data_IF_887580417347
#
_entry.id   IF_887580417347
#
_cell.length_a   1.000
_cell.length_b   1.000
_cell.length_c   1.000
_cell.angle_alpha   90.00
_cell.angle_beta   90.00
_cell.angle_gamma   90.00
#
_symmetry.space_group_name_H-M   'P 1'
#
loop_
_entity.id
_entity.type
_entity.pdbx_description
1 polymer ?
#
# COMPACT_ATOMS: atom_id res chain seq x y z
N UNK A 1 14.13 -2.90 16.92
CA UNK A 1 13.70 -2.26 15.82
C UNK A 1 12.58 -3.39 14.96
N UNK A 2 11.47 -3.57 14.93
CA UNK A 2 10.93 -4.69 14.19
C UNK A 2 10.46 -4.56 12.72
N UNK A 3 9.61 -4.49 11.76
CA UNK A 3 8.78 -3.97 11.12
C UNK A 3 7.58 -3.74 11.74
N UNK A 4 7.18 -4.00 12.97
CA UNK A 4 5.68 -4.01 13.91
C UNK A 4 6.00 -2.54 14.45
N UNK A 5 7.12 -2.04 14.61
CA UNK A 5 7.17 -0.28 15.03
C UNK A 5 7.35 0.48 13.84
N UNK A 6 7.72 0.10 12.85
CA UNK A 6 7.84 0.57 11.45
C UNK A 6 5.94 1.07 11.65
N UNK A 7 5.43 -0.05 11.38
CA UNK A 7 3.56 0.07 10.72
C UNK A 7 3.13 0.82 11.79
N UNK A 8 3.70 0.77 13.65
CA UNK A 8 3.00 1.72 14.70
C UNK A 8 3.66 3.18 14.91
N UNK A 9 4.83 2.77 13.97
CA UNK A 9 5.28 4.41 13.78
C UNK A 9 4.21 5.46 13.06
N UNK A 10 4.02 4.63 11.42
CA UNK A 10 3.49 4.84 11.09
C UNK A 10 1.55 5.60 11.30
N UNK A 11 1.32 4.40 11.42
CA UNK A 11 -0.33 4.39 12.07
C UNK A 11 -0.30 5.95 13.32
N UNK A 12 0.55 5.87 14.25
CA UNK A 12 0.77 6.80 14.94
C UNK A 12 0.95 8.41 14.42
N UNK A 13 1.47 8.84 13.08
CA UNK A 13 1.56 9.71 12.54
C UNK A 13 0.61 10.38 11.84
N UNK A 14 0.08 11.48 12.81
CA UNK A 14 -0.84 12.12 12.01
C UNK A 14 -1.12 12.65 10.90
N UNK A 15 0.36 13.18 10.19
CA UNK A 15 0.01 13.88 8.81
C UNK A 15 -0.01 12.78 7.63
N UNK A 16 0.91 11.46 8.42
CA UNK A 16 0.95 10.56 6.81
C UNK A 16 -0.85 9.76 7.42
N UNK A 17 -1.53 10.01 8.53
CA UNK A 17 -2.79 9.57 8.74
C UNK A 17 -3.97 10.51 8.11
N UNK A 18 -3.74 11.64 7.59
CA UNK A 18 -4.66 12.57 7.17
C UNK A 18 -4.36 12.83 5.60
N UNK A 19 -3.61 12.05 5.45
CA UNK A 19 -3.52 11.94 3.57
C UNK A 19 -5.18 10.94 3.31
N UNK A 20 -5.10 12.08 2.42
CA UNK A 20 -6.61 12.04 1.78
C UNK A 20 -6.71 11.77 0.17
N UNK A 21 -5.98 11.70 -0.59
CA UNK A 21 -5.67 11.18 -1.99
C UNK A 21 -5.05 10.47 -2.06
N UNK A 22 -5.17 9.73 -3.00
CA UNK A 22 -4.45 7.98 -3.45
C UNK A 22 -3.02 8.68 -3.76
N UNK A 23 -2.99 9.05 -4.43
CA UNK A 23 -1.24 9.81 -5.84
C UNK A 23 -0.55 10.34 -4.47
N UNK A 24 -0.77 10.79 -3.29
CA UNK A 24 0.03 11.17 -2.38
C UNK A 24 0.30 10.26 -1.33
N UNK A 25 -0.21 9.34 -1.53
CA UNK A 25 0.10 8.51 -0.48
C UNK A 25 1.56 7.10 -0.61
N UNK A 26 1.69 6.97 -2.10
CA UNK A 26 3.37 6.64 -2.16
C UNK A 26 4.24 7.74 -1.92
N UNK A 27 4.00 8.85 -2.56
CA UNK A 27 5.27 9.71 -2.56
C UNK A 27 5.20 9.85 -0.59
N UNK A 28 4.44 10.50 -0.12
CA UNK A 28 4.65 10.90 1.45
C UNK A 28 4.81 9.58 2.30
N UNK A 29 4.46 8.62 1.85
CA UNK A 29 5.16 7.08 2.55
C UNK A 29 6.41 6.88 2.18
N UNK A 30 6.91 6.75 1.00
CA UNK A 30 8.07 6.62 0.48
C UNK A 30 8.83 7.98 1.26
N UNK A 31 8.85 8.86 1.24
CA UNK A 31 9.70 10.23 2.10
C UNK A 31 9.39 9.78 3.50
N UNK A 32 8.47 9.46 4.34
CA UNK A 32 8.74 8.72 5.27
C UNK A 32 9.32 7.97 5.84
N UNK A 33 9.48 6.86 5.02
CA UNK A 33 10.35 5.64 5.11
C UNK A 33 11.84 6.42 5.05
N UNK A 34 11.86 6.38 3.89
CA UNK A 34 13.43 7.13 3.44
C UNK A 34 13.83 8.40 3.96
N UNK A 35 13.43 9.16 4.59
CA UNK A 35 13.89 10.29 5.01
C UNK A 35 13.86 11.28 3.67
N UNK A 36 13.84 10.83 2.40
CA UNK A 36 13.43 11.37 1.48
C UNK A 36 13.09 10.65 0.21
N UNK A 37 12.35 11.59 -1.04
CA UNK A 37 11.98 11.03 -2.16
C UNK A 37 12.73 9.98 -2.55
N UNK A 38 11.87 9.10 -2.80
CA UNK A 38 13.18 7.83 -3.35
C UNK A 38 12.32 7.81 -5.58
N UNK A 39 13.45 7.20 -6.36
CA UNK A 39 13.25 7.13 -7.48
C UNK A 39 12.57 5.47 -7.35
N UNK A 40 11.74 5.01 -8.82
CA UNK A 40 11.50 3.98 -8.96
C UNK A 40 12.82 2.94 -9.34
N UNK A 41 12.51 1.90 -8.50
CA UNK A 41 14.13 1.45 -8.84
C UNK A 41 13.04 0.10 -9.83
N UNK A 42 12.33 0.06 -10.42
CA UNK A 42 11.68 -0.70 -11.42
C UNK A 42 10.24 -0.45 -11.80
N UNK A 43 9.56 -0.89 -12.65
CA UNK A 43 8.07 -0.63 -13.52
C UNK A 43 7.87 -1.70 -14.05
N UNK A 44 6.77 -2.74 -13.15
CA UNK A 44 6.50 -3.83 -14.11
C UNK A 44 5.20 -3.98 -14.00
N UNK A 45 4.36 -4.74 -14.70
CA UNK A 45 2.95 -4.41 -15.46
C UNK A 45 2.26 -5.91 -15.02
N UNK A 46 1.25 -5.92 -14.12
CA UNK A 46 0.27 -7.55 -13.80
C UNK A 46 -0.81 -7.05 -14.74
N UNK A 47 -1.05 -7.85 -15.58
CA UNK A 47 -2.38 -8.19 -16.74
C UNK A 47 -3.32 -9.55 -16.48
N UNK A 48 -4.27 -9.35 -16.99
CA UNK A 48 -5.40 -10.79 -16.72
C UNK A 48 -4.92 -11.32 -17.79
N UNK A 49 -3.91 -12.53 -18.14
CA UNK A 49 -3.27 -12.88 -19.11
C UNK A 49 -2.76 -14.05 -18.25
N UNK A 50 -1.88 -15.52 -19.12
CA UNK A 50 -1.17 -16.40 -18.83
C UNK A 50 -0.63 -16.49 -17.88
N UNK A 51 0.65 -15.21 -18.09
CA UNK A 51 1.71 -15.03 -16.75
C UNK A 51 1.20 -13.94 -16.04
N UNK A 52 -0.03 -13.47 -14.98
CA UNK A 52 -0.31 -12.84 -14.61
C UNK A 52 -0.23 -14.10 -13.05
N UNK A 53 -0.10 -14.90 -12.59
CA UNK A 53 0.23 -15.68 -11.58
C UNK A 53 1.77 -15.30 -11.28
N UNK A 54 2.73 -15.46 -12.12
CA UNK A 54 3.59 -15.41 -11.97
C UNK A 54 4.53 -13.68 -12.17
N UNK A 55 3.48 -12.83 -12.37
CA UNK A 55 3.75 -11.50 -11.91
C UNK A 55 3.38 -11.45 -10.90
N UNK A 56 2.49 -11.60 -10.12
CA UNK A 56 2.22 -11.66 -8.74
C UNK A 56 3.15 -12.01 -7.98
N UNK A 57 3.44 -13.18 -8.45
CA UNK A 57 4.82 -13.63 -7.73
C UNK A 57 5.64 -12.94 -7.46
N UNK A 58 6.22 -12.15 -8.75
CA UNK A 58 7.32 -11.42 -8.57
C UNK A 58 6.83 -9.49 -7.82
N UNK A 59 6.32 -9.73 -8.39
CA UNK A 59 5.64 -7.94 -7.89
C UNK A 59 5.72 -8.29 -6.27
N UNK A 60 5.24 -9.54 -5.45
CA UNK A 60 5.32 -9.82 -3.83
C UNK A 60 6.68 -10.13 -3.84
N UNK A 61 7.68 -10.13 -4.15
CA UNK A 61 9.13 -11.02 -4.04
C UNK A 61 9.72 -10.08 -3.27
N UNK A 62 9.81 -9.96 -1.81
CA UNK A 62 10.65 -9.29 -1.10
C UNK A 62 11.57 -9.55 -0.97
N UNK A 63 12.97 -9.03 -1.34
CA UNK A 63 14.65 -10.01 -0.85
C UNK A 63 15.38 -9.07 0.30
N UNK A 64 14.67 -7.99 1.33
CA UNK A 64 15.59 -8.00 2.35
C UNK A 64 15.71 -8.72 3.75
N UNK A 65 16.49 -8.60 4.48
CA UNK A 65 16.55 -9.41 5.35
C UNK A 65 16.17 -8.92 6.51
N UNK A 66 15.85 -9.61 7.59
CA UNK A 66 14.45 -9.89 8.60
C UNK A 66 15.10 -8.00 9.51
N UNK A 67 15.72 -7.53 9.48
CA UNK A 67 16.05 -6.04 10.25
C UNK A 67 16.23 -5.05 8.78
N UNK A 68 15.19 -5.54 7.51
CA UNK A 68 14.91 -4.63 6.84
C UNK A 68 13.70 -4.43 6.42
N UNK A 69 13.34 -2.72 5.68
CA UNK A 69 12.26 -3.23 4.79
C UNK A 69 12.30 -2.54 3.42
N UNK A 70 10.85 -1.99 3.07
CA UNK A 70 10.89 -1.28 1.87
C UNK A 70 9.19 -0.42 1.87
N UNK A 71 9.54 0.36 0.65
CA UNK A 71 7.72 0.86 0.34
C UNK A 71 7.97 0.74 -1.37
N UNK A 72 6.59 -0.38 -1.68
CA UNK A 72 5.72 -0.42 -3.22
C UNK A 72 5.21 0.42 -3.27
N UNK A 73 4.91 1.08 -4.23
CA UNK A 73 3.81 1.78 -4.69
C UNK A 73 3.63 0.68 -5.98
N UNK A 74 1.59 0.69 -5.80
CA UNK A 74 0.70 -0.11 -6.49
C UNK A 74 -0.35 1.25 -7.09
N UNK A 75 -0.21 0.72 -8.72
CA UNK A 75 -0.56 1.78 -9.69
C UNK A 75 -2.40 1.00 -10.31
N UNK A 76 -3.37 1.14 -9.99
CA UNK A 76 -4.38 0.30 -10.90
C UNK A 76 -4.95 1.50 -11.65
N UNK A 77 -4.67 0.86 -13.18
CA UNK A 77 -4.94 1.53 -13.61
C UNK A 77 -6.18 0.92 -14.49
N UNK A 78 -7.32 1.69 -15.63
CA UNK A 78 -8.79 1.31 -16.03
C UNK A 78 -9.77 1.97 -16.16
N UNK A 79 -11.05 2.20 -15.85
CA UNK A 79 -11.69 2.79 -16.02
C UNK A 79 -11.97 3.76 -14.60
N UNK A 80 -10.98 3.58 -14.20
CA UNK A 80 -10.48 4.43 -12.90
C UNK A 80 -9.12 4.06 -12.21
N UNK A 81 -8.42 4.97 -11.98
CA UNK A 81 -7.04 4.97 -11.39
C UNK A 81 -6.92 5.34 -9.89
N UNK A 82 -6.33 4.21 -9.06
CA UNK A 82 -5.98 4.12 -8.01
C UNK A 82 -4.75 3.41 -7.44
N UNK A 83 -4.19 4.44 -6.66
CA UNK A 83 -2.60 4.26 -5.46
C UNK A 83 -2.87 3.85 -4.36
N UNK A 84 -2.12 2.44 -4.41
CA UNK A 84 -1.60 2.47 -2.52
C UNK A 84 -0.53 1.72 -2.81
N UNK A 85 0.03 1.51 -1.50
CA UNK A 85 1.32 1.17 -1.00
C UNK A 85 1.75 0.06 -0.43
N UNK A 86 2.20 -0.40 -0.38
CA UNK A 86 2.55 -2.01 0.48
C UNK A 86 3.78 -1.94 0.85
N UNK A 87 3.99 -2.10 2.40
CA UNK A 87 5.30 -2.53 3.18
C UNK A 87 5.52 -3.50 3.41
N UNK A 88 6.49 -4.09 2.85
CA UNK A 88 6.98 -5.35 3.41
C UNK A 88 7.94 -5.50 4.43
N UNK A 89 7.73 -6.14 5.41
CA UNK A 89 8.35 -6.32 6.85
C UNK A 89 8.31 -8.37 7.07
N UNK A 90 9.22 -8.13 8.31
CA UNK A 90 9.58 -9.97 8.76
C UNK A 90 8.96 -10.15 10.35
N UNK A 91 8.11 -10.51 10.57
CA UNK A 91 7.37 -11.49 11.70
C UNK A 91 7.93 -12.34 11.86
N UNK A 92 8.84 -12.98 13.02
CA UNK A 92 8.96 -14.26 13.20
C UNK A 92 8.20 -15.24 13.31
N UNK A 93 7.01 -15.33 13.39
CA UNK A 93 6.22 -16.68 13.47
C UNK A 93 5.49 -16.41 12.20
N UNK A 94 5.70 -15.67 11.26
CA UNK A 94 5.04 -15.92 9.73
C UNK A 94 5.91 -15.55 8.47
N UNK A 95 6.73 -15.45 8.68
CA UNK A 95 7.84 -14.68 7.50
C UNK A 95 7.83 -13.65 6.91
N UNK A 96 7.86 -13.17 6.02
CA UNK A 96 7.52 -12.19 5.14
C UNK A 96 6.32 -11.68 5.56
N UNK A 97 6.01 -10.83 5.35
CA UNK A 97 4.18 -10.20 5.78
C UNK A 97 4.30 -8.58 5.05
N UNK A 98 2.97 -8.01 4.91
CA UNK A 98 2.77 -7.05 4.63
C UNK A 98 1.94 -6.44 5.20
N UNK A 99 1.89 -4.69 4.57
CA UNK A 99 0.78 -4.05 5.21
C UNK A 99 0.73 -3.14 4.01
N UNK A 100 -0.57 -3.04 3.78
CA UNK A 100 -0.97 -1.72 2.89
C UNK A 100 -1.78 -0.68 3.84
N UNK A 101 -1.33 0.52 3.02
CA UNK A 101 -1.78 1.91 3.25
C UNK A 101 -2.25 2.40 2.25
N UNK A 102 -3.50 3.07 2.11
CA UNK A 102 -4.00 3.94 1.02
C UNK A 102 -5.27 4.44 1.34
N UNK A 103 -5.64 5.54 0.30
CA UNK A 103 -7.05 6.57 0.61
C UNK A 103 -7.26 6.69 -0.56
N UNK A 104 -8.53 7.58 -0.66
CA UNK A 104 -9.41 7.55 -1.88
C UNK A 104 -9.64 8.50 -2.31
N UNK A 105 -9.20 9.35 -3.24
CA UNK A 105 -9.81 10.89 -3.98
C UNK A 105 -11.06 10.45 -4.63
N UNK A 106 -11.98 11.82 -4.66
CA UNK A 106 -13.28 11.06 -5.35
C UNK A 106 -13.37 12.33 -6.72
N UNK A 107 -13.71 11.95 -7.95
CA UNK A 107 -13.26 12.98 -8.80
C UNK A 107 -14.33 14.08 -8.71
N UNK A 108 -15.29 14.10 -7.64
CA UNK A 108 -16.35 15.11 -7.42
C UNK A 108 -17.12 15.85 -5.97
N UNK A 109 -16.93 16.92 -5.50
CA UNK A 109 -17.41 17.29 -4.18
C UNK A 109 -17.70 16.35 -3.13
N UNK A 110 -16.92 16.10 -2.11
CA UNK A 110 -17.08 15.52 -0.50
C UNK A 110 -17.65 14.10 -0.28
N UNK A 111 -18.26 13.75 -0.98
CA UNK A 111 -19.42 12.82 -0.16
C UNK A 111 -18.87 11.00 -0.41
N UNK A 112 -17.62 10.46 -0.81
CA UNK A 112 -16.79 9.50 -1.07
C UNK A 112 -15.65 9.01 -1.06
N UNK A 113 -14.87 10.13 -0.31
CA UNK A 113 -13.66 9.78 0.14
C UNK A 113 -13.11 9.31 1.03
N UNK A 114 -11.89 8.77 1.26
CA UNK A 114 -11.60 8.89 2.33
C UNK A 114 -10.21 8.80 2.87
N UNK A 115 -9.91 8.84 3.70
CA UNK A 115 -8.18 9.13 4.52
C UNK A 115 -7.19 8.14 4.54
N UNK A 116 -6.34 7.73 4.67
CA UNK A 116 -5.44 6.76 5.43
C UNK A 116 -6.27 6.24 7.02
N UNK A 117 -6.09 7.04 7.66
CA UNK A 117 -6.89 7.40 9.40
C UNK A 117 -8.39 6.48 9.10
N UNK A 118 -9.39 6.67 7.84
CA UNK A 118 -10.00 6.39 7.91
C UNK A 118 -10.01 4.50 7.28
N UNK A 119 -9.19 4.55 6.65
CA UNK A 119 -8.52 2.75 6.01
C UNK A 119 -8.08 2.46 7.41
N UNK A 120 -7.29 2.92 8.05
CA UNK A 120 -6.90 1.89 9.34
C UNK A 120 -7.99 1.59 9.97
N UNK A 121 -8.95 2.73 10.13
CA UNK A 121 -9.86 2.51 11.05
C UNK A 121 -11.41 1.94 10.61
N UNK A 122 -11.67 1.16 9.30
CA UNK A 122 -12.62 0.87 8.82
C UNK A 122 -13.70 1.53 8.49
N UNK A 123 -13.57 3.10 8.68
CA UNK A 123 -14.50 4.17 8.36
C UNK A 123 -15.01 4.12 7.17
N UNK A 124 -16.44 4.38 6.84
CA UNK A 124 -17.13 4.23 6.28
C UNK A 124 -16.13 5.55 5.34
N UNK A 125 -16.25 5.83 3.70
CA UNK A 125 -16.27 4.99 2.75
C UNK A 125 -15.41 3.70 2.63
N UNK A 126 -14.25 3.55 3.56
CA UNK A 126 -13.56 2.62 3.72
C UNK A 126 -14.17 1.19 3.88
N UNK A 127 -13.15 -0.06 3.27
CA UNK A 127 -13.33 -1.67 3.36
C UNK A 127 -13.50 -2.06 4.64
N UNK A 128 -14.08 -2.81 5.22
CA UNK A 128 -14.64 -3.63 6.45
C UNK A 128 -13.37 -3.96 6.44
N UNK A 129 -13.42 -4.94 7.76
CA UNK A 129 -12.03 -5.63 8.23
C UNK A 129 -11.75 -7.11 7.42
N UNK A 130 -12.54 -7.25 6.76
CA UNK A 130 -12.09 -8.41 6.04
C UNK A 130 -11.20 -8.34 4.88
N UNK A 131 -11.67 -7.42 3.96
CA UNK A 131 -11.02 -6.85 2.68
C UNK A 131 -10.18 -6.04 2.98
N UNK A 132 -10.23 -4.79 4.08
CA UNK A 132 -9.89 -3.70 4.43
C UNK A 132 -8.44 -3.67 4.94
N UNK A 133 -8.23 -2.78 5.73
CA UNK A 133 -7.01 -2.61 6.22
C UNK A 133 -6.64 -3.94 6.84
N UNK A 134 -5.32 -4.41 7.04
CA UNK A 134 -4.46 -5.31 8.35
C UNK A 134 -3.41 -4.86 8.85
N UNK A 135 -2.92 -4.87 9.78
CA UNK A 135 -1.44 -4.52 10.09
C UNK A 135 -0.46 -6.13 9.26
N UNK A 136 -1.32 -6.91 9.28
CA UNK A 136 -0.64 -8.12 8.57
C UNK A 136 -1.13 -9.14 7.75
N UNK A 137 -1.09 -8.63 6.31
CA UNK A 137 -1.18 -9.24 5.21
C UNK A 137 -0.01 -10.10 5.10
N UNK A 138 -0.80 -11.62 4.09
CA UNK A 138 0.39 -12.84 4.32
C UNK A 138 0.38 -12.47 2.35
N UNK A 139 1.58 -13.13 2.20
CA UNK A 139 1.99 -12.95 0.15
C UNK A 139 0.26 -13.55 -0.04
N UNK A 140 -0.15 -14.39 0.02
CA UNK A 140 -1.67 -15.31 -0.32
C UNK A 140 -2.42 -14.09 -0.27
N UNK A 141 -2.84 -13.59 0.68
CA UNK A 141 -3.91 -11.94 1.17
C UNK A 141 -3.62 -11.12 -0.40
N UNK A 142 -2.54 -10.95 -0.10
CA UNK A 142 -2.34 -9.75 -1.37
C UNK A 142 -1.97 -10.49 -3.02
N UNK A 143 -1.85 -11.90 -2.84
CA UNK A 143 -1.94 -12.54 -4.34
C UNK A 143 -3.67 -12.47 -4.34
N UNK A 144 -4.14 -13.07 -3.29
CA UNK A 144 -5.47 -13.13 -3.95
C UNK A 144 -6.75 -11.64 -4.17
N UNK A 145 -5.74 -10.50 -3.55
CA UNK A 145 -6.50 -8.74 -4.05
C UNK A 145 -5.82 -8.56 -5.24
N UNK A 146 -5.06 -8.88 -5.76
CA UNK A 146 -4.08 -8.75 -6.76
C UNK A 146 -4.70 -9.72 -8.22
N UNK A 147 -5.21 -10.45 -8.02
CA UNK A 147 -5.51 -11.41 -8.90
C UNK A 147 -7.19 -10.95 -8.78
N UNK A 148 -7.98 -10.58 -7.64
CA UNK A 148 -9.46 -10.37 -7.54
C UNK A 148 -9.49 -8.89 -8.56
N UNK A 149 -9.14 -8.19 -7.89
CA UNK A 149 -9.18 -6.57 -8.67
C UNK A 149 -8.80 -7.04 -10.17
N UNK A 150 -8.03 -8.07 -10.78
CA UNK A 150 -8.17 -7.86 -12.63
C UNK A 150 -8.88 -8.86 -12.95
N UNK A 151 -9.57 -9.70 -11.75
CA UNK A 151 -10.70 -10.80 -12.65
C UNK A 151 -11.76 -10.94 -12.30
N UNK A 152 -12.34 -10.00 -10.79
CA UNK A 152 -13.72 -9.98 -10.67
C UNK A 152 -14.06 -9.09 -10.66
N UNK A 153 -15.42 -8.45 -11.27
CA UNK A 153 -16.45 -7.23 -10.89
C UNK A 153 -16.37 -6.24 -9.90
N UNK A 154 -16.90 -7.17 -8.75
CA UNK A 154 -16.97 -6.35 -7.42
C UNK A 154 -15.53 -6.41 -6.75
N UNK A 155 -14.41 -6.63 -7.37
CA UNK A 155 -13.24 -6.76 -6.35
C UNK A 155 -13.01 -5.30 -5.95
N UNK A 156 -13.35 -4.13 -6.54
CA UNK A 156 -12.87 -2.67 -6.48
C UNK A 156 -13.47 -2.15 -5.20
N UNK A 157 -14.65 -2.43 -5.00
CA UNK A 157 -15.88 -2.34 -3.71
C UNK A 157 -15.47 -2.96 -2.60
N UNK A 158 -14.97 -3.76 -2.10
CA UNK A 158 -14.84 -5.35 -1.86
C UNK A 158 -13.05 -4.51 -1.16
N UNK A 159 -12.07 -4.16 -1.93
CA UNK A 159 -11.06 -3.91 -2.29
C UNK A 159 -10.91 -2.43 -1.40
N UNK A 160 -11.80 -1.41 -1.88
CA UNK A 160 -11.76 -0.08 -1.76
C UNK A 160 -12.54 0.56 -1.20
N UNK A 161 -13.80 -0.15 -0.49
CA UNK A 161 -14.48 0.27 -0.05
C UNK A 161 -15.65 0.63 -0.80
N UNK A 162 -16.79 1.48 -0.83
CA UNK A 162 -17.84 2.07 -1.33
C UNK A 162 -17.54 3.44 -1.63
N UNK A 163 -16.23 3.54 -2.74
CA UNK A 163 -16.06 4.33 -3.45
C UNK A 163 -16.65 4.82 -4.91
N UNK A 164 -17.79 3.64 -5.76
CA UNK A 164 -18.02 3.88 -6.70
C UNK A 164 -17.51 2.49 -7.80
N UNK A 165 -18.71 2.33 -8.49
CA UNK A 165 -18.67 0.70 -9.23
C UNK A 165 -16.92 1.29 -10.07
N UNK A 166 -15.80 0.04 -10.50
CA UNK A 166 -14.49 0.26 -11.20
C UNK A 166 -14.57 -0.94 -11.53
N UNK A 167 -13.29 -1.20 -12.27
CA UNK A 167 -12.27 -2.25 -13.00
C UNK A 167 -10.84 -2.01 -13.45
N UNK A 168 -10.25 -2.89 -12.52
CA UNK A 168 -8.78 -3.00 -13.16
C UNK A 168 -8.65 -3.49 -14.56
N UNK A 169 -7.40 -2.94 -15.26
CA UNK A 169 -7.06 -3.48 -17.09
C UNK A 169 -5.86 -3.66 -16.20
N UNK A 170 -5.24 -3.30 -15.52
CA UNK A 170 -3.91 -3.91 -15.36
C UNK A 170 -3.41 -2.98 -13.76
N UNK A 171 -2.21 -3.90 -13.37
CA UNK A 171 -1.48 -2.83 -12.18
C UNK A 171 -0.28 -2.82 -12.64
N UNK A 172 0.38 -1.69 -12.06
CA UNK A 172 1.77 -1.48 -12.79
C UNK A 172 2.39 -1.36 -11.20
N UNK A 173 3.60 -1.75 -10.59
CA UNK A 173 3.95 -1.65 -9.48
C UNK A 173 5.61 -1.14 -9.77
N UNK A 174 6.18 -0.46 -8.34
CA UNK A 174 7.00 0.16 -8.21
C UNK A 174 8.03 -0.45 -7.02
N UNK A 175 8.66 -0.99 -6.90
CA UNK A 175 9.30 -1.44 -5.75
C UNK A 175 10.57 -0.58 -5.29
N UNK A 176 10.83 0.13 -4.34
CA UNK A 176 11.36 1.24 -3.68
C UNK A 176 13.05 0.26 -3.01
N UNK A 177 14.07 0.71 -3.07
CA UNK A 177 15.44 0.23 -2.80
C UNK A 177 15.38 -0.22 -0.95
N UNK A 178 15.72 -1.28 -0.77
CA UNK A 178 15.60 -1.99 1.10
C UNK A 178 16.61 -0.63 1.61
N UNK A 179 16.00 -0.41 2.92
CA UNK A 179 16.24 0.23 3.94
C UNK A 179 16.22 -0.21 5.43
N UNK A 180 16.85 0.17 6.01
CA UNK A 180 16.91 -1.04 7.66
C UNK A 180 16.08 0.07 8.53
N UNK A 181 15.26 -1.24 8.82
CA UNK A 181 14.11 -0.79 10.10
C UNK A 181 13.92 0.06 11.35
N UNK A 182 15.59 0.60 11.75
CA UNK A 182 16.00 1.32 12.69
C UNK A 182 15.88 2.81 12.37
N UNK A 183 16.62 2.72 10.67
CA UNK A 183 16.45 3.88 10.00
C UNK A 183 14.66 4.20 9.57
N UNK A 184 14.38 3.71 9.01
CA UNK A 184 12.60 3.58 8.31
C UNK A 184 12.19 4.13 9.92
N UNK A 185 11.79 3.79 10.92
CA UNK A 185 11.35 4.26 12.21
C UNK A 185 12.04 5.76 12.05
N UNK A 186 13.44 5.78 12.40
CA UNK A 186 13.54 7.34 12.98
C UNK A 186 13.10 8.42 11.95
N UNK A 187 12.99 7.84 10.82
CA UNK A 187 12.40 9.17 9.86
C UNK A 187 11.14 9.20 9.49
N UNK A 188 10.15 8.05 10.02
CA UNK A 188 8.35 8.24 10.18
C UNK A 188 8.38 9.03 11.61
N UNK A 189 9.56 9.00 12.39
CA UNK A 189 9.14 9.91 13.59
C UNK A 189 9.44 11.42 13.50
N UNK A 190 10.58 11.16 12.23
CA UNK A 190 10.93 13.06 12.04
C UNK A 190 10.15 13.68 10.84
N UNK A 191 9.52 12.59 9.94
CA UNK A 191 8.84 13.10 8.56
C UNK A 191 8.56 14.45 8.45
N UNK A 192 8.22 15.39 9.46
CA UNK A 192 8.02 16.57 9.40
C UNK A 192 8.78 17.08 8.91
N UNK A 193 10.31 17.46 9.37
CA UNK A 193 11.51 17.91 9.65
C UNK A 193 12.27 17.58 7.99
N UNK A 194 11.85 16.42 7.79
CA UNK A 194 12.44 15.52 6.21
C UNK A 194 11.81 16.16 5.21
N UNK A 195 10.68 16.00 5.14
CA UNK A 195 9.56 16.05 3.71
C UNK A 195 8.68 17.19 3.48
N UNK A 196 8.74 18.53 4.47
CA UNK A 196 7.89 19.11 3.59
C UNK A 196 7.79 19.79 3.06
#
# INVERSE_FOLDING_TARGET
>A
MTGEDLIRAINNNPTLMELKNCPGVPAQMSCAVYGKVQDDVGNDVIENNASMKYQIEQALLFRGDHSQTAVWHFLITGSAVHHFVVIPWYKQSVGTVYTVFMAYEHKKGDEYGYSVDKYVKHINPAPGEIKGYKTVWTANDLSTMLSDLLTKSNAWEEYFGNVGPAQADAIRYYQYKTTALSSAVSNVNQYKELCR
#
